data_IF_977287692942
#
_entry.id   IF_977287692942
#
_cell.length_a   1.000
_cell.length_b   1.000
_cell.length_c   1.000
_cell.angle_alpha   90.00
_cell.angle_beta   90.00
_cell.angle_gamma   90.00
#
_symmetry.space_group_name_H-M   'P 1'
#
loop_
_entity.id
_entity.type
_entity.pdbx_description
1 polymer ?
#
# COMPACT_ATOMS: atom_id res chain seq x y z
N UNK A 1 -9.75 4.49 -9.12
CA UNK A 1 -8.60 5.27 -8.98
C UNK A 1 -8.03 6.62 -9.70
N UNK A 2 -8.09 7.39 -9.27
CA UNK A 2 -7.74 8.26 -10.04
C UNK A 2 -6.12 9.15 -9.38
N UNK A 3 -5.23 9.16 -10.94
CA UNK A 3 -3.81 8.96 -10.55
C UNK A 3 -3.89 10.79 -11.00
N UNK A 4 -3.16 11.79 -10.26
CA UNK A 4 -2.59 12.83 -11.33
C UNK A 4 -1.03 12.74 -11.48
N UNK A 5 -0.74 12.34 -12.85
CA UNK A 5 0.08 12.75 -13.63
C UNK A 5 0.59 13.69 -13.62
N UNK A 6 2.27 13.65 -12.96
CA UNK A 6 3.04 15.12 -12.99
C UNK A 6 4.50 14.60 -13.86
N UNK A 7 4.82 15.42 -14.50
CA UNK A 7 6.35 15.40 -14.91
C UNK A 7 7.42 15.39 -13.67
N UNK A 8 9.12 14.81 -14.15
CA UNK A 8 9.42 14.63 -13.38
C UNK A 8 10.12 15.73 -12.65
N UNK A 9 9.74 16.70 -13.00
CA UNK A 9 10.38 18.28 -12.49
C UNK A 9 9.30 18.60 -11.28
N UNK A 10 8.39 18.36 -11.71
CA UNK A 10 6.82 18.58 -10.93
C UNK A 10 7.20 18.12 -9.68
N UNK A 11 7.02 16.64 -10.15
CA UNK A 11 7.30 15.69 -8.73
C UNK A 11 8.50 15.72 -7.62
N UNK A 12 9.69 16.59 -8.45
CA UNK A 12 11.09 17.04 -7.68
C UNK A 12 10.66 18.13 -7.07
N UNK A 13 10.10 19.15 -7.35
CA UNK A 13 9.84 20.10 -6.58
C UNK A 13 8.87 19.70 -5.29
N UNK A 14 7.62 18.78 -5.67
CA UNK A 14 7.03 18.71 -4.39
C UNK A 14 7.50 17.46 -3.66
N UNK A 15 8.67 17.26 -3.99
CA UNK A 15 9.56 16.46 -2.92
C UNK A 15 10.33 17.51 -2.19
N UNK A 16 11.32 18.08 -2.71
CA UNK A 16 11.47 19.38 -2.17
C UNK A 16 10.49 20.20 -1.24
N UNK A 17 9.52 20.62 -1.49
CA UNK A 17 8.49 21.38 -0.63
C UNK A 17 7.93 20.45 0.29
N UNK A 18 8.31 19.23 0.43
CA UNK A 18 7.23 18.52 1.58
C UNK A 18 6.15 18.06 1.54
N UNK A 19 5.85 18.02 0.18
CA UNK A 19 4.08 17.85 0.23
C UNK A 19 3.74 16.36 0.38
N UNK A 20 4.61 15.63 -0.28
CA UNK A 20 4.20 13.97 -0.28
C UNK A 20 4.73 13.72 1.28
N UNK A 21 3.28 12.79 1.62
CA UNK A 21 3.11 11.58 3.39
C UNK A 21 4.36 10.68 3.27
N UNK A 22 4.09 10.32 1.52
CA UNK A 22 5.30 9.06 0.91
C UNK A 22 5.49 9.34 -0.48
N UNK A 23 6.35 8.95 -0.66
CA UNK A 23 6.89 8.44 -2.10
C UNK A 23 7.62 7.43 -2.37
N UNK A 24 7.68 6.87 -3.36
CA UNK A 24 8.46 5.71 -3.89
C UNK A 24 9.08 5.52 -5.09
N UNK A 25 10.12 5.63 -5.91
CA UNK A 25 10.49 4.79 -7.17
C UNK A 25 10.59 3.24 -6.95
N UNK A 26 9.81 2.93 -7.77
CA UNK A 26 8.86 1.60 -8.51
C UNK A 26 9.22 1.46 -10.15
N UNK A 27 10.03 0.72 -10.49
CA UNK A 27 10.03 0.19 -11.91
C UNK A 27 10.22 1.79 -12.75
N UNK A 28 11.08 1.77 -12.47
CA UNK A 28 11.58 3.19 -13.21
C UNK A 28 10.21 4.70 -13.40
N UNK A 29 9.73 4.57 -12.62
CA UNK A 29 8.24 5.49 -12.17
C UNK A 29 7.98 6.06 -10.74
N UNK A 30 7.84 7.05 -10.15
CA UNK A 30 7.68 7.88 -8.85
C UNK A 30 6.25 7.63 -9.21
N UNK A 31 5.71 7.04 -7.41
CA UNK A 31 4.27 7.41 -7.22
C UNK A 31 4.83 7.94 -5.21
N UNK A 32 3.58 9.00 -5.35
CA UNK A 32 3.21 9.26 -3.89
C UNK A 32 1.91 9.55 -3.63
N UNK A 33 2.11 9.72 -2.29
CA UNK A 33 0.53 10.43 -1.86
C UNK A 33 0.78 11.74 -0.86
N UNK A 34 -0.02 12.72 -1.74
CA UNK A 34 -0.20 14.00 -1.54
C UNK A 34 -0.68 14.28 0.17
N UNK A 35 0.15 15.18 1.35
CA UNK A 35 -0.57 15.25 2.45
C UNK A 35 -2.03 16.36 2.08
N UNK A 36 -2.19 16.90 1.13
CA UNK A 36 -3.40 17.79 0.48
C UNK A 36 -4.62 16.52 0.47
N UNK A 37 -4.23 15.64 -0.29
CA UNK A 37 -5.35 14.74 -0.38
C UNK A 37 -5.67 13.42 0.91
N UNK A 38 -5.07 13.57 1.97
CA UNK A 38 -4.97 12.93 3.15
C UNK A 38 -6.35 13.73 4.21
N UNK A 39 -5.88 15.02 3.67
CA UNK A 39 -6.34 16.10 4.37
C UNK A 39 -7.59 16.42 4.06
N UNK A 40 -7.78 16.54 2.62
CA UNK A 40 -8.95 16.56 1.79
C UNK A 40 -10.40 15.96 2.18
N UNK A 41 -9.51 14.07 2.04
CA UNK A 41 -10.31 13.30 2.68
C UNK A 41 -10.76 13.27 3.84
N UNK A 42 -10.25 13.53 4.98
CA UNK A 42 -10.13 13.49 6.26
C UNK A 42 -11.62 14.65 6.77
N UNK A 43 -11.40 15.77 5.92
CA UNK A 43 -12.30 17.01 6.31
C UNK A 43 -13.29 16.22 5.43
N UNK A 44 -13.55 15.56 4.76
CA UNK A 44 -15.14 14.95 4.07
C UNK A 44 -15.69 13.40 5.29
N UNK A 45 -14.62 13.74 6.23
CA UNK A 45 -15.12 12.72 7.08
C UNK A 45 -15.07 10.95 6.34
N UNK A 46 -14.06 11.05 5.41
CA UNK A 46 -13.65 9.54 5.25
C UNK A 46 -12.25 9.47 5.75
N UNK A 47 -12.24 8.11 5.74
CA UNK A 47 -11.09 7.32 6.19
C UNK A 47 -10.26 6.90 5.17
N UNK A 48 -8.88 7.78 5.15
CA UNK A 48 -8.14 7.26 3.36
C UNK A 48 -7.69 5.93 3.51
N UNK A 49 -8.16 5.15 2.19
CA UNK A 49 -7.21 4.06 2.28
C UNK A 49 -6.39 4.18 1.05
N UNK A 50 -4.93 3.61 1.21
CA UNK A 50 -3.97 3.91 0.64
C UNK A 50 -3.56 2.43 0.41
N UNK A 51 -3.19 2.08 -1.30
CA UNK A 51 -2.40 1.17 -1.88
C UNK A 51 -0.68 1.83 -2.12
N UNK A 52 -0.27 0.57 -1.30
CA UNK A 52 1.51 1.53 -1.41
C UNK A 52 2.11 0.41 -1.67
N UNK A 53 3.15 0.19 -1.94
CA UNK A 53 4.26 -0.58 -1.52
C UNK A 53 5.06 -0.76 -0.43
N UNK A 54 5.62 -1.72 -0.08
CA UNK A 54 6.06 -2.24 1.34
C UNK A 54 6.46 -0.79 2.32
N UNK A 55 7.38 -0.45 1.24
CA UNK A 55 8.44 0.71 1.73
C UNK A 55 7.57 1.66 1.98
N UNK A 56 6.74 2.34 1.85
CA UNK A 56 5.66 3.49 1.56
C UNK A 56 4.81 3.36 2.36
N UNK A 57 3.97 1.99 2.74
CA UNK A 57 3.73 1.57 3.65
C UNK A 57 4.17 1.74 5.58
N UNK A 58 5.19 1.59 5.46
CA UNK A 58 5.80 1.54 6.97
C UNK A 58 6.57 2.38 6.74
N UNK A 59 6.62 3.42 5.89
CA UNK A 59 6.57 5.08 6.11
C UNK A 59 5.36 5.48 6.81
N UNK A 60 4.22 5.12 6.51
CA UNK A 60 3.16 6.02 6.77
C UNK A 60 2.47 5.58 8.30
N UNK A 61 3.10 4.04 8.48
CA UNK A 61 2.84 3.60 9.60
C UNK A 61 3.58 4.12 10.78
N UNK A 62 4.59 4.66 10.20
CA UNK A 62 5.77 5.31 11.49
C UNK A 62 5.40 6.84 12.02
N UNK A 63 4.63 7.58 10.48
CA UNK A 63 4.42 9.05 10.62
C UNK A 63 3.21 9.27 10.81
N UNK A 64 2.03 8.79 10.46
CA UNK A 64 0.79 8.74 10.47
C UNK A 64 0.22 8.11 11.86
N UNK A 65 0.08 8.68 13.03
CA UNK A 65 -0.92 8.54 14.21
C UNK A 65 -2.34 8.02 13.40
N UNK A 66 -2.92 6.79 14.39
CA UNK A 66 -3.79 5.92 14.13
C UNK A 66 -3.16 5.31 12.84
N UNK A 67 -2.74 5.21 11.95
CA UNK A 67 -2.58 4.40 10.67
C UNK A 67 -2.61 3.38 10.99
N UNK A 68 -3.23 1.88 10.49
CA UNK A 68 -2.52 0.16 10.81
C UNK A 68 -2.64 0.70 9.44
N UNK A 69 -1.67 -0.78 9.50
CA UNK A 69 -1.40 -1.65 8.03
C UNK A 69 -1.81 -2.64 7.83
N UNK A 70 -1.78 -3.30 6.57
CA UNK A 70 -2.27 -4.71 5.87
C UNK A 70 -1.59 -4.76 5.23
N UNK A 71 -0.59 -5.85 5.12
CA UNK A 71 0.01 -6.81 3.87
C UNK A 71 -0.66 -7.98 3.93
N UNK A 72 -0.84 -7.12 2.04
CA UNK A 72 -1.52 -8.59 1.51
C UNK A 72 -0.94 -9.65 0.48
N UNK A 73 -0.75 -10.88 1.06
CA UNK A 73 0.48 -11.80 0.09
C UNK A 73 -0.56 -12.58 -0.41
N UNK A 74 0.28 -13.59 -0.94
CA UNK A 74 -0.36 -15.10 -1.29
C UNK A 74 1.03 -16.14 -1.38
N UNK A 75 0.41 -17.17 -0.99
CA UNK A 75 1.64 -18.51 -0.94
C UNK A 75 2.71 -18.17 -2.23
N UNK A 76 3.82 -18.58 -1.88
CA UNK A 76 4.76 -18.09 -3.16
C UNK A 76 4.72 -18.52 -4.51
N UNK A 77 3.64 -20.15 -4.48
CA UNK A 77 3.95 -20.64 -5.59
C UNK A 77 2.64 -20.25 -6.51
N UNK A 78 1.25 -19.47 -5.45
CA UNK A 78 0.37 -18.92 -6.39
C UNK A 78 1.22 -17.49 -6.97
N UNK A 79 1.94 -16.90 -6.15
CA UNK A 79 2.23 -15.55 -6.84
C UNK A 79 3.64 -15.97 -8.06
N UNK A 80 4.28 -16.95 -8.15
CA UNK A 80 4.92 -17.41 -8.81
C UNK A 80 3.83 -17.88 -9.93
N UNK A 81 3.13 -18.02 -10.01
CA UNK A 81 1.60 -18.82 -10.91
C UNK A 81 1.15 -17.15 -11.53
N UNK A 82 0.53 -16.61 -10.82
CA UNK A 82 0.18 -15.11 -11.30
C UNK A 82 0.93 -14.55 -12.03
N UNK A 83 2.26 -14.00 -11.78
CA UNK A 83 3.48 -13.54 -12.64
C UNK A 83 3.44 -14.10 -13.63
N UNK A 84 3.50 -15.61 -13.92
CA UNK A 84 4.04 -16.62 -15.25
C UNK A 84 2.78 -16.40 -15.88
N UNK A 85 1.20 -16.40 -15.95
CA UNK A 85 0.54 -16.03 -16.23
C UNK A 85 -0.06 -14.97 -16.66
N UNK A 86 0.50 -13.48 -15.78
CA UNK A 86 0.33 -12.46 -16.74
C UNK A 86 1.93 -11.98 -17.92
N UNK A 87 2.37 -13.03 -17.83
CA UNK A 87 4.16 -13.01 -19.02
C UNK A 87 3.92 -12.64 -20.12
N UNK A 88 3.47 -11.63 -20.99
CA UNK A 88 4.12 -10.95 -22.08
C UNK A 88 5.47 -10.75 -21.77
N UNK A 89 6.15 -11.21 -20.59
CA UNK A 89 7.85 -10.62 -20.04
C UNK A 89 8.34 -11.60 -20.43
N UNK A 90 9.80 -11.36 -20.58
CA UNK A 90 10.73 -12.00 -20.36
C UNK A 90 11.31 -13.21 -18.92
N UNK A 91 11.65 -14.59 -19.44
CA UNK A 91 11.68 -14.81 -18.38
C UNK A 91 12.48 -14.48 -17.02
N UNK A 92 13.88 -13.56 -17.01
CA UNK A 92 14.32 -13.04 -16.08
C UNK A 92 13.24 -11.77 -15.13
N UNK A 93 12.89 -11.34 -15.97
CA UNK A 93 11.92 -10.39 -15.16
C UNK A 93 10.63 -10.95 -14.15
N UNK A 94 10.53 -12.20 -14.38
CA UNK A 94 9.57 -13.50 -13.86
C UNK A 94 10.08 -13.47 -12.37
N UNK A 95 11.46 -13.95 -12.65
CA UNK A 95 12.43 -14.22 -11.55
C UNK A 95 13.23 -13.01 -10.95
N UNK A 96 13.64 -11.90 -11.05
CA UNK A 96 13.38 -10.57 -10.03
C UNK A 96 12.09 -10.01 -9.32
N UNK A 97 10.53 -10.07 -10.14
CA UNK A 97 9.56 -10.20 -9.53
C UNK A 97 9.19 -10.90 -8.15
N UNK A 98 9.37 -12.51 -8.53
CA UNK A 98 9.69 -13.34 -7.31
C UNK A 98 10.10 -13.51 -6.64
N UNK A 99 11.77 -12.82 -6.52
CA UNK A 99 12.56 -12.34 -5.47
C UNK A 99 12.43 -10.96 -4.74
N UNK A 100 11.79 -9.97 -5.45
CA UNK A 100 11.34 -9.13 -4.69
C UNK A 100 9.90 -9.52 -3.59
N UNK A 101 9.11 -10.20 -4.42
CA UNK A 101 8.01 -10.52 -3.13
C UNK A 101 8.29 -11.16 -1.89
N UNK A 102 9.72 -12.04 -2.28
CA UNK A 102 10.06 -12.98 -1.56
C UNK A 102 10.77 -12.07 -0.10
N UNK A 103 11.71 -11.09 -0.49
CA UNK A 103 12.09 -9.87 0.49
C UNK A 103 10.84 -9.57 0.67
N UNK A 104 9.71 -8.81 0.45
CA UNK A 104 8.47 -8.37 1.09
C UNK A 104 8.10 -9.04 1.78
N UNK A 105 7.79 -10.18 1.49
CA UNK A 105 7.47 -11.20 2.71
C UNK A 105 8.20 -11.50 3.82
N UNK A 106 9.56 -11.13 3.81
CA UNK A 106 10.30 -11.30 5.26
C UNK A 106 9.96 -10.02 6.12
N UNK A 107 9.11 -8.55 5.35
CA UNK A 107 8.60 -8.03 6.09
C UNK A 107 7.78 -7.51 6.64
N UNK A 108 6.77 -8.73 6.13
CA UNK A 108 5.36 -8.58 6.36
C UNK A 108 5.18 -9.01 7.83
N UNK A 109 5.97 -9.33 9.26
CA UNK A 109 5.88 -9.16 10.25
C UNK A 109 6.03 -7.91 10.48
N UNK A 110 6.60 -6.35 10.11
CA UNK A 110 6.14 -5.18 10.14
C UNK A 110 5.01 -4.57 10.11
N UNK A 111 3.96 -5.31 9.41
CA UNK A 111 2.78 -5.12 9.47
C UNK A 111 1.54 -4.99 10.69
N UNK A 112 0.41 -4.58 10.80
CA UNK A 112 -0.25 -4.40 11.77
C UNK A 112 -1.39 -6.09 11.62
N UNK A 113 -1.20 -6.31 10.61
CA UNK A 113 -2.59 -7.33 10.18
C UNK A 113 -1.83 -7.87 8.64
N UNK A 114 -1.49 -9.27 8.51
CA UNK A 114 -1.66 -10.10 7.62
C UNK A 114 -2.46 -10.68 7.06
N UNK A 115 -2.79 -10.79 5.22
CA UNK A 115 -4.63 -11.09 5.07
C UNK A 115 -3.69 -11.87 3.76
N UNK A 116 -3.75 -13.23 3.98
CA UNK A 116 -3.22 -14.26 2.83
C UNK A 116 -4.56 -14.10 1.51
N UNK A 117 -4.05 -13.54 0.15
CA UNK A 117 -4.81 -13.72 -0.38
C UNK A 117 -5.12 -14.92 -1.50
N UNK A 118 -5.04 -16.08 -1.40
CA UNK A 118 -5.05 -17.10 -2.27
C UNK A 118 -6.66 -17.88 -2.38
N UNK A 119 -7.52 -17.22 -1.66
CA UNK A 119 -9.07 -16.98 -2.18
C UNK A 119 -9.57 -15.65 -2.43
N UNK A 120 -9.94 -14.91 -3.25
CA UNK A 120 -10.62 -13.57 -3.44
C UNK A 120 -11.31 -12.91 -2.55
N UNK A 121 -12.20 -14.08 -2.41
CA UNK A 121 -14.02 -13.33 -2.08
C UNK A 121 -13.15 -13.87 -0.36
N UNK A 122 -12.80 -14.48 0.34
CA UNK A 122 -12.55 -14.84 1.73
C UNK A 122 -11.37 -13.67 2.32
N UNK A 123 -10.04 -13.40 1.22
CA UNK A 123 -9.42 -12.23 1.22
C UNK A 123 -10.33 -10.88 1.48
N UNK A 124 -11.07 -10.58 0.36
CA UNK A 124 -11.94 -9.32 0.78
C UNK A 124 -12.71 -9.50 1.76
N UNK A 125 -13.33 -10.61 2.61
CA UNK A 125 -14.19 -10.53 3.76
C UNK A 125 -13.03 -10.38 4.75
N UNK A 126 -11.99 -10.32 4.81
CA UNK A 126 -10.78 -10.68 6.21
C UNK A 126 -10.41 -9.37 6.34
N UNK A 127 -9.91 -8.54 5.15
CA UNK A 127 -9.91 -7.18 4.76
C UNK A 127 -10.98 -6.24 5.27
N UNK A 128 -12.07 -6.57 5.11
CA UNK A 128 -13.23 -5.74 5.23
C UNK A 128 -13.39 -5.90 6.81
N UNK A 129 -13.78 -7.15 7.58
CA UNK A 129 -13.87 -7.59 8.60
C UNK A 129 -12.56 -6.60 9.66
N UNK A 130 -11.23 -6.63 9.12
CA UNK A 130 -10.13 -6.11 10.09
C UNK A 130 -10.36 -4.51 10.02
N UNK A 131 -10.76 -3.83 8.42
CA UNK A 131 -11.04 -2.57 8.53
C UNK A 131 -12.54 -1.93 8.81
N UNK A 132 -13.11 -2.59 9.07
CA UNK A 132 -14.54 -2.53 9.81
C UNK A 132 -13.98 -2.35 11.67
N UNK A 133 -12.93 -3.09 11.70
CA UNK A 133 -12.73 -3.58 13.59
C UNK A 133 -11.85 -2.03 13.61
N UNK A 134 -11.45 -1.66 12.97
CA UNK A 134 -10.23 -0.54 13.41
C UNK A 134 -11.02 0.54 13.41
N UNK A 135 -12.00 0.65 12.28
CA UNK A 135 -12.52 2.26 12.33
C UNK A 135 -13.65 2.19 13.44
N UNK A 136 -14.17 1.26 14.45
CA UNK A 136 -14.85 1.17 15.25
C UNK A 136 -13.74 1.74 16.68
N UNK A 137 -12.90 0.82 16.70
CA UNK A 137 -11.78 1.34 17.78
C UNK A 137 -11.44 2.98 17.84
N UNK A 138 -11.17 3.48 16.52
CA UNK A 138 -10.83 5.15 16.48
C UNK A 138 -12.06 5.50 17.07
N UNK A 139 -13.07 5.63 16.10
CA UNK A 139 -14.83 6.00 16.63
C UNK A 139 -14.70 5.78 17.90
N UNK A 140 -14.53 4.95 18.76
CA UNK A 140 -14.66 5.22 20.34
C UNK A 140 -13.96 5.71 21.25
N UNK A 141 -12.36 5.68 20.60
CA UNK A 141 -11.73 6.74 21.71
C UNK A 141 -11.79 8.03 21.31
N UNK A 142 -12.41 8.88 20.02
CA UNK A 142 -12.62 10.12 19.45
C UNK A 142 -13.86 10.47 20.38
N UNK A 143 -14.70 9.65 21.47
CA UNK A 143 -15.69 10.02 21.99
C UNK A 143 -15.46 10.66 23.43
N UNK A 144 -15.48 12.31 23.53
CA UNK A 144 -15.01 13.07 24.63
C UNK A 144 -15.80 12.22 26.42
#
# INVERSE_FOLDING_TARGET
MHYWFLDRAEFDRRIEAGEFLEWVDYVGNRYGTLHSEIDRLRREGRAPLLELETEGALRVQRRVENAFTIFVTAPVEELERRLGERATESSGVIEERVALAREQLEQSGAFDFVVENDDRERAADALAAIIAGQLRKTATMARP
#
